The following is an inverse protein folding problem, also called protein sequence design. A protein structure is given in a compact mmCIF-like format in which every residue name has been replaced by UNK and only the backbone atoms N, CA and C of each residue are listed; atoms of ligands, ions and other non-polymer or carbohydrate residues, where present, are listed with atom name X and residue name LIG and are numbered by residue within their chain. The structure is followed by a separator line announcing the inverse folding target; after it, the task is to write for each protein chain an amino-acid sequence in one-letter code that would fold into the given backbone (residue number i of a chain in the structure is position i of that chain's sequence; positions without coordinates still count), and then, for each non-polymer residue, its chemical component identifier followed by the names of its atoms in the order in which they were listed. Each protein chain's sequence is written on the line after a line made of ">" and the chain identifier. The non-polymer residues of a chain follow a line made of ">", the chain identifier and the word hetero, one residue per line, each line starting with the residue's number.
data_IF_918352071829
#
_entry.id   IF_918352071829
#
_cell.length_a   1.000
_cell.length_b   1.000
_cell.length_c   1.000
_cell.angle_alpha   90.00
_cell.angle_beta   90.00
_cell.angle_gamma   90.00
#
_symmetry.space_group_name_H-M   'P 1'
#
loop_
_entity.id
_entity.type
_entity.pdbx_description
1 polymer ?
#
# COMPACT_ATOMS: atom_id res chain seq x y z
N UNK A 1 -18.73 11.26 -11.69
CA UNK A 1 -18.18 11.21 -12.65
C UNK A 1 -17.51 9.14 -12.92
N UNK A 2 -17.73 8.98 -13.74
CA UNK A 2 -16.77 7.55 -13.78
C UNK A 2 -15.55 7.40 -13.51
N UNK A 3 -14.73 8.65 -13.21
CA UNK A 3 -13.46 8.51 -12.12
C UNK A 3 -13.38 8.54 -10.86
N UNK A 4 -14.55 8.89 -10.40
CA UNK A 4 -15.15 9.15 -8.49
C UNK A 4 -15.31 7.86 -8.17
N UNK A 5 -16.20 7.29 -9.34
CA UNK A 5 -16.65 5.59 -9.24
C UNK A 5 -15.08 4.43 -9.07
N UNK A 6 -14.32 4.89 -9.99
CA UNK A 6 -13.13 4.19 -10.29
C UNK A 6 -12.37 4.13 -8.81
N UNK A 7 -12.04 5.48 -8.60
CA UNK A 7 -11.34 5.95 -7.09
C UNK A 7 -11.87 5.00 -6.40
N UNK A 8 -13.75 4.99 -5.79
CA UNK A 8 -14.03 4.29 -4.78
C UNK A 8 -13.95 2.50 -4.55
N UNK A 9 -14.20 2.16 -6.26
CA UNK A 9 -13.85 0.86 -6.58
C UNK A 9 -12.81 -0.16 -6.31
N UNK A 10 -11.74 1.09 -6.56
CA UNK A 10 -10.27 0.52 -6.61
C UNK A 10 -9.67 0.24 -5.32
N UNK A 11 -10.09 1.64 -4.40
CA UNK A 11 -9.95 1.62 -2.93
C UNK A 11 -10.14 0.29 -1.95
N UNK A 12 -11.83 -0.27 -2.76
CA UNK A 12 -12.81 -1.36 -1.95
C UNK A 12 -11.42 -2.52 -2.02
N UNK A 13 -11.28 -2.82 -3.52
CA UNK A 13 -10.30 -4.10 -4.15
C UNK A 13 -8.84 -3.74 -3.37
N UNK A 14 -8.16 -2.51 -3.19
CA UNK A 14 -6.73 -2.71 -2.27
C UNK A 14 -7.15 -3.28 -1.03
N UNK A 15 -8.43 -2.36 -0.18
CA UNK A 15 -8.57 -3.17 0.86
C UNK A 15 -8.65 -4.99 0.85
N UNK A 16 -9.56 -5.29 -0.21
CA UNK A 16 -9.39 -6.55 -0.05
C UNK A 16 -8.19 -7.68 -0.52
N UNK A 17 -7.29 -7.06 -1.31
CA UNK A 17 -5.78 -7.55 -1.57
C UNK A 17 -5.19 -7.35 -0.32
N UNK A 18 -5.04 -6.36 0.36
CA UNK A 18 -4.47 -5.87 1.74
C UNK A 18 -5.03 -7.17 2.89
N UNK A 19 -5.80 -7.32 2.73
CA UNK A 19 -6.50 -8.39 3.89
C UNK A 19 -5.85 -9.57 3.32
N UNK A 20 -5.64 -10.25 2.06
CA UNK A 20 -4.66 -11.14 1.48
C UNK A 20 -3.26 -11.41 1.70
N UNK A 21 -2.58 -9.85 2.02
CA UNK A 21 -1.65 -9.52 2.41
C UNK A 21 -0.70 -9.60 0.74
N UNK A 22 -1.34 -9.61 0.25
CA UNK A 22 -0.67 -9.46 -1.82
C UNK A 22 -0.37 -8.29 -2.20
N UNK A 23 0.98 -7.80 -2.48
CA UNK A 23 1.75 -6.80 -2.80
C UNK A 23 1.00 -6.45 -3.89
N UNK A 24 0.46 -5.43 -3.87
CA UNK A 24 -1.01 -4.65 -5.31
C UNK A 24 -0.02 -3.66 -5.95
N UNK A 25 -0.33 -3.59 -7.51
CA UNK A 25 0.03 -1.98 -8.33
C UNK A 25 0.27 -1.02 -7.34
N UNK A 26 0.65 -0.19 -7.98
CA UNK A 26 -0.02 1.68 -7.28
C UNK A 26 -1.71 2.20 -7.55
N UNK A 27 -2.56 2.20 -6.70
CA UNK A 27 -2.89 2.80 -6.67
C UNK A 27 -4.10 3.58 -8.35
N UNK A 28 -3.35 4.50 -8.84
CA UNK A 28 -3.25 5.36 -10.04
C UNK A 28 -3.13 4.40 -10.94
N UNK A 29 -2.35 3.35 -10.92
CA UNK A 29 -2.40 2.52 -12.44
C UNK A 29 -3.47 1.19 -11.93
N UNK A 30 -4.25 0.54 -11.11
CA UNK A 30 -5.84 0.34 -10.71
C UNK A 30 -7.15 0.98 -11.12
N UNK A 31 -6.57 2.49 -11.19
CA UNK A 31 -7.66 3.95 -11.87
C UNK A 31 -7.29 3.64 -13.01
N UNK A 32 -6.51 3.71 -13.78
CA UNK A 32 -6.32 3.59 -15.04
C UNK A 32 -6.59 2.47 -15.83
N UNK A 33 -6.34 1.40 -15.51
CA UNK A 33 -6.70 0.16 -15.81
C UNK A 33 -8.60 0.47 -15.96
N UNK A 34 -9.16 0.57 -15.10
CA UNK A 34 -10.34 0.49 -14.69
C UNK A 34 -10.82 1.28 -15.94
N UNK A 35 -10.87 2.62 -15.64
CA UNK A 35 -11.30 3.64 -16.73
C UNK A 35 -10.81 3.27 -18.12
N UNK A 36 -9.56 2.53 -18.65
CA UNK A 36 -9.30 1.94 -19.87
C UNK A 36 -10.69 0.75 -20.10
N UNK A 37 -11.46 0.11 -19.45
CA UNK A 37 -11.69 -1.04 -19.31
C UNK A 37 -13.27 0.23 -19.85
N UNK A 38 -13.57 0.42 -19.26
CA UNK A 38 -14.89 1.47 -19.40
C UNK A 38 -14.95 2.53 -20.71
N UNK A 39 -13.77 2.78 -21.01
CA UNK A 39 -13.87 3.28 -22.65
C UNK A 39 -14.08 1.95 -23.97
N UNK A 40 -13.18 1.34 -23.16
CA UNK A 40 -13.45 -0.20 -24.39
C UNK A 40 -15.10 -1.17 -24.65
N UNK A 41 -15.46 -0.75 -23.03
CA UNK A 41 -17.20 -1.03 -22.80
C UNK A 41 -17.91 -0.24 -24.28
N UNK A 42 -17.47 1.33 -24.11
CA UNK A 42 -18.72 2.06 -24.56
C UNK A 42 -17.91 2.01 -25.91
N UNK A 43 -17.09 1.72 -26.40
CA UNK A 43 -16.94 1.43 -27.60
C UNK A 43 -17.64 0.18 -28.30
N UNK A 44 -17.82 -0.51 -27.50
CA UNK A 44 -18.08 -1.83 -27.86
C UNK A 44 -19.50 -2.02 -27.86
N UNK A 45 -20.18 -0.59 -26.51
CA UNK A 45 -21.79 -1.10 -26.82
C UNK A 45 -21.86 -0.02 -28.07
N UNK A 46 -21.40 0.91 -28.66
CA UNK A 46 -21.98 1.81 -29.58
C UNK A 46 -21.88 0.56 -30.97
N UNK A 47 -20.57 -0.64 -30.90
CA UNK A 47 -21.20 -1.40 -32.20
C UNK A 47 -21.94 -2.65 -31.97
N UNK A 48 -22.30 -2.72 -30.86
CA UNK A 48 -23.28 -4.16 -30.21
C UNK A 48 -24.01 -4.88 -31.41
N UNK A 49 -24.43 -4.24 -32.47
CA UNK A 49 -25.33 -4.79 -33.77
C UNK A 49 -24.93 -5.13 -34.76
N UNK A 50 -22.95 -4.87 -34.35
CA UNK A 50 -22.36 -5.38 -35.70
C UNK A 50 -21.36 -6.92 -35.60
N UNK A 51 -22.43 -7.58 -36.42
CA UNK A 51 -21.93 -9.60 -35.99
C UNK A 51 -20.62 -9.37 -37.30
N UNK A 52 -19.68 -8.96 -37.36
CA UNK A 52 -17.95 -9.17 -37.79
C UNK A 52 -17.37 -10.35 -37.05
N UNK A 53 -16.79 -10.90 -38.06
CA UNK A 53 -15.65 -11.72 -37.46
C UNK A 53 -15.18 -10.86 -36.47
N UNK A 54 -14.31 -9.80 -37.04
CA UNK A 54 -13.40 -8.62 -36.07
C UNK A 54 -14.11 -8.11 -34.72
N UNK A 55 -15.58 -7.92 -34.79
CA UNK A 55 -16.13 -7.40 -33.63
C UNK A 55 -16.16 -8.00 -32.39
N UNK A 56 -16.36 -9.72 -33.27
CA UNK A 56 -16.68 -10.89 -32.52
C UNK A 56 -15.45 -11.36 -31.56
N UNK A 57 -14.65 -11.21 -32.47
CA UNK A 57 -13.17 -11.27 -31.50
C UNK A 57 -12.81 -10.24 -30.45
N UNK A 58 -12.92 -9.10 -30.91
CA UNK A 58 -13.06 -7.70 -30.22
C UNK A 58 -13.89 -8.07 -28.68
N UNK A 59 -14.95 -8.65 -28.79
CA UNK A 59 -16.08 -9.22 -28.10
C UNK A 59 -15.58 -10.01 -26.58
N UNK A 60 -14.67 -11.06 -27.60
CA UNK A 60 -14.38 -11.99 -27.35
C UNK A 60 -12.46 -11.87 -25.99
N UNK A 61 -12.31 -10.89 -26.54
CA UNK A 61 -10.99 -10.33 -25.74
C UNK A 61 -11.83 -9.20 -24.93
N UNK A 62 -12.57 -8.76 -25.17
CA UNK A 62 -12.78 -7.57 -23.96
C UNK A 62 -12.93 -9.16 -22.93
N UNK A 63 -14.14 -9.97 -22.71
CA UNK A 63 -14.52 -11.20 -21.76
C UNK A 63 -13.67 -11.35 -21.03
N UNK A 64 -12.35 -11.93 -21.64
CA UNK A 64 -11.62 -12.13 -21.33
C UNK A 64 -10.32 -10.93 -20.07
N UNK A 65 -10.22 -10.06 -20.72
CA UNK A 65 -10.22 -8.55 -19.82
C UNK A 65 -10.85 -8.47 -18.50
N UNK A 66 -11.88 -8.58 -18.70
CA UNK A 66 -13.39 -9.21 -17.36
C UNK A 66 -12.63 -9.85 -16.23
N UNK A 67 -12.02 -10.93 -16.60
CA UNK A 67 -11.54 -11.92 -15.60
C UNK A 67 -10.52 -11.61 -15.08
N UNK A 68 -9.67 -10.71 -15.66
CA UNK A 68 -8.57 -10.31 -15.19
C UNK A 68 -8.53 -8.35 -14.37
N UNK A 69 -9.85 -8.46 -14.94
CA UNK A 69 -9.83 -6.89 -14.28
C UNK A 69 -9.49 -6.42 -13.37
N UNK A 70 -9.77 -7.16 -11.96
CA UNK A 70 -9.43 -6.70 -10.55
C UNK A 70 -7.81 -7.63 -10.37
N UNK A 71 -7.20 -8.01 -11.03
CA UNK A 71 -5.68 -8.44 -11.11
C UNK A 71 -4.79 -7.32 -10.93
N UNK A 72 -4.89 -7.09 -9.52
CA UNK A 72 -3.98 -6.15 -9.25
C UNK A 72 -2.94 -6.22 -8.84
N UNK A 73 -2.13 -7.24 -8.58
CA UNK A 73 -0.70 -8.35 -7.78
C UNK A 73 -0.18 -6.97 -8.65
N UNK A 74 1.20 -6.90 -7.56
CA UNK A 74 2.26 -6.41 -8.45
C UNK A 74 3.18 -7.60 -9.16
N UNK A 75 3.71 -7.11 -9.91
CA UNK A 75 4.60 -8.57 -11.17
C UNK A 75 5.46 -8.73 -10.07
N UNK A 76 5.98 -7.99 -8.92
CA UNK A 76 7.66 -7.89 -8.12
C UNK A 76 6.63 -8.80 -6.75
N UNK A 77 5.44 -8.90 -6.84
CA UNK A 77 4.52 -9.60 -5.94
C UNK A 77 5.16 -11.06 -5.06
N UNK A 78 6.21 -11.71 -5.57
CA UNK A 78 6.31 -12.94 -5.48
C UNK A 78 7.72 -13.39 -5.51
N UNK A 79 8.44 -11.81 -5.28
CA UNK A 79 10.04 -12.10 -5.39
C UNK A 79 10.34 -13.02 -4.17
N UNK A 80 11.27 -13.76 -4.58
CA UNK A 80 11.72 -15.22 -4.14
C UNK A 80 12.79 -14.17 -2.45
N UNK A 81 13.29 -13.66 -2.66
CA UNK A 81 14.63 -12.58 -2.01
C UNK A 81 14.03 -12.22 -0.91
N UNK A 82 12.95 -11.95 -0.51
CA UNK A 82 12.31 -11.47 0.58
C UNK A 82 12.72 -12.11 2.05
N UNK A 83 13.20 -11.19 2.85
CA UNK A 83 14.33 -11.41 3.88
C UNK A 83 13.16 -12.61 5.02
N UNK A 84 11.94 -12.55 5.11
CA UNK A 84 10.97 -13.11 5.93
C UNK A 84 10.94 -14.37 5.71
N UNK A 85 11.32 -15.58 6.54
CA UNK A 85 10.95 -16.95 5.93
C UNK A 85 9.55 -17.40 6.13
N UNK A 86 9.15 -16.37 6.61
CA UNK A 86 7.20 -16.88 6.81
C UNK A 86 6.45 -16.57 5.46
N UNK A 87 6.97 -15.61 4.73
CA UNK A 87 6.92 -15.40 3.00
C UNK A 87 7.26 -16.39 2.22
N UNK A 88 7.99 -17.28 2.35
CA UNK A 88 8.35 -18.44 1.69
C UNK A 88 7.66 -19.49 1.64
N UNK A 89 7.16 -20.37 2.31
CA UNK A 89 6.46 -20.93 2.58
C UNK A 89 4.32 -20.48 1.84
N UNK A 90 4.62 -19.25 2.31
CA UNK A 90 3.13 -18.33 1.35
C UNK A 90 3.22 -18.40 -0.09
N UNK A 91 4.46 -17.87 -0.09
CA UNK A 91 4.71 -17.86 -1.51
C UNK A 91 4.38 -18.76 -2.74
N UNK A 92 4.05 -19.65 -2.32
CA UNK A 92 3.98 -20.93 -3.17
C UNK A 92 1.85 -21.20 -2.98
N UNK A 93 1.15 -20.99 -2.17
CA UNK A 93 -0.18 -20.90 -2.60
C UNK A 93 -0.51 -19.52 -3.09
N UNK A 94 0.18 -17.93 -2.29
CA UNK A 94 0.01 -17.36 -3.12
C UNK A 94 0.11 -17.07 -4.52
N UNK A 95 1.41 -17.76 -5.06
CA UNK A 95 1.76 -18.12 -6.40
C UNK A 95 0.57 -18.89 -6.85
N UNK A 96 -0.14 -19.80 -6.66
CA UNK A 96 -0.75 -20.80 -6.88
C UNK A 96 -2.23 -20.34 -7.16
N UNK A 97 -2.51 -19.23 -6.17
CA UNK A 97 -3.56 -17.97 -6.19
C UNK A 97 -3.75 -17.30 -7.04
N UNK A 98 -2.79 -16.81 -7.64
CA UNK A 98 -2.54 -15.70 -8.85
C UNK A 98 -2.25 -16.02 -10.15
N UNK A 99 -1.61 -17.68 -10.44
CA UNK A 99 -1.83 -18.32 -11.15
C UNK A 99 -3.33 -18.74 -11.36
N UNK A 100 -3.90 -19.12 -10.81
CA UNK A 100 -5.55 -19.18 -11.03
C UNK A 100 -6.10 -18.07 -11.54
N UNK A 101 -5.71 -16.87 -10.75
CA UNK A 101 -6.64 -15.59 -11.20
C UNK A 101 -6.25 -14.94 -12.45
N UNK A 102 -4.91 -15.63 -13.53
CA UNK A 102 -4.55 -15.56 -14.41
C UNK A 102 -4.96 -16.76 -15.57
N UNK A 103 -5.83 -17.86 -15.38
CA UNK A 103 -6.28 -18.68 -15.73
C UNK A 103 -8.10 -18.92 -15.47
N UNK A 104 -8.63 -20.15 -16.00
CA UNK A 104 -10.11 -19.93 -15.46
C UNK A 104 -10.04 -20.63 -13.58
N UNK A 105 -10.75 -19.69 -13.36
CA UNK A 105 -10.79 -19.45 -11.23
C UNK A 105 -11.15 -20.43 -10.93
N UNK A 106 -10.39 -21.37 -9.88
CA UNK A 106 -10.91 -22.15 -8.91
C UNK A 106 -10.71 -21.62 -7.44
N UNK A 107 -9.70 -20.92 -7.05
CA UNK A 107 -9.77 -20.68 -5.68
C UNK A 107 -10.71 -19.29 -5.29
N UNK A 108 -10.64 -19.47 -4.16
CA UNK A 108 -11.78 -18.34 -3.50
C UNK A 108 -11.26 -17.86 -2.08
N UNK A 109 -11.02 -16.69 -1.64
CA UNK A 109 -10.71 -15.90 -0.44
C UNK A 109 -11.58 -16.50 0.60
N UNK A 110 -10.74 -17.16 1.78
CA UNK A 110 -11.75 -17.77 3.36
C UNK A 110 -11.28 -16.64 3.96
N UNK A 111 -11.84 -17.59 5.04
CA UNK A 111 -11.65 -17.19 6.71
C UNK A 111 -10.24 -16.45 7.11
N UNK A 112 -9.33 -17.34 6.57
CA UNK A 112 -7.98 -17.97 7.37
C UNK A 112 -7.30 -15.81 7.32
N UNK A 113 -7.26 -15.58 6.57
CA UNK A 113 -6.86 -14.09 5.71
C UNK A 113 -7.61 -13.12 6.85
N UNK A 114 -8.85 -13.24 7.90
CA UNK A 114 -8.83 -12.25 8.78
C UNK A 114 -7.87 -12.41 10.08
N UNK A 115 -7.56 -13.70 10.90
CA UNK A 115 -6.58 -13.83 11.88
C UNK A 115 -5.35 -12.99 11.36
N UNK A 116 -4.72 -13.21 10.13
CA UNK A 116 -3.75 -12.58 9.65
C UNK A 116 -3.64 -10.84 9.64
N UNK A 117 -4.55 -10.24 9.03
CA UNK A 117 -4.81 -8.84 9.22
C UNK A 117 -4.65 -8.62 10.71
N UNK A 118 -5.33 -9.34 11.60
CA UNK A 118 -5.74 -8.36 13.29
C UNK A 118 -3.69 -9.00 13.77
N UNK A 119 -3.06 -9.91 12.82
CA UNK A 119 -1.48 -10.09 13.27
C UNK A 119 -0.95 -8.75 12.26
N UNK A 120 -0.68 -8.58 11.17
CA UNK A 120 -0.09 -7.78 11.05
C UNK A 120 -0.44 -6.40 11.38
N UNK A 121 -1.36 -5.81 11.73
CA UNK A 121 -2.54 -4.64 12.36
C UNK A 121 -1.09 -4.65 13.89
N UNK A 122 -0.87 -5.43 14.40
CA UNK A 122 -0.17 -5.74 15.65
C UNK A 122 1.13 -5.46 15.80
N UNK A 123 2.07 -5.88 14.68
CA UNK A 123 3.22 -5.17 14.03
C UNK A 123 3.65 -4.14 13.60
N UNK A 124 2.29 -3.85 12.91
CA UNK A 124 2.02 -2.24 12.83
C UNK A 124 2.48 -1.22 13.39
N UNK A 125 2.04 -1.55 14.53
CA UNK A 125 1.31 -0.74 15.54
C UNK A 125 2.69 -0.62 16.63
N UNK A 126 3.33 -1.96 16.73
CA UNK A 126 4.83 -2.39 17.03
C UNK A 126 5.81 -1.33 16.77
N UNK A 127 5.95 -1.50 15.28
CA UNK A 127 7.03 -0.49 14.06
C UNK A 127 6.66 1.06 14.84
N UNK A 128 5.47 1.49 14.68
CA UNK A 128 4.75 2.96 14.66
C UNK A 128 5.20 3.52 16.10
N UNK A 129 5.22 2.56 17.43
CA UNK A 129 5.58 3.09 18.50
C UNK A 129 7.21 2.98 18.73
N UNK A 130 7.63 2.45 18.13
CA UNK A 130 9.46 2.24 17.46
C UNK A 130 9.48 3.53 17.38
N UNK A 131 9.13 3.40 16.70
CA UNK A 131 9.62 5.12 15.17
C UNK A 131 9.55 6.15 16.24
N UNK A 132 8.27 6.18 16.56
CA UNK A 132 7.71 7.33 17.77
C UNK A 132 8.70 7.38 18.72
N UNK A 133 9.19 6.69 19.57
CA UNK A 133 10.24 6.48 20.60
C UNK A 133 11.42 7.05 20.40
N UNK A 134 12.00 6.60 19.00
CA UNK A 134 13.06 7.10 18.41
C UNK A 134 13.42 8.67 17.91
N UNK A 135 11.71 9.16 17.56
CA UNK A 135 11.77 10.51 17.09
C UNK A 135 11.53 11.17 17.96
N UNK A 136 11.09 11.10 19.59
CA UNK A 136 11.09 11.46 21.17
C UNK A 136 12.23 11.46 21.25
N UNK A 137 13.40 10.58 21.19
CA UNK A 137 14.85 10.28 21.93
C UNK A 137 15.84 11.19 21.21
N UNK A 138 15.43 11.60 19.88
CA UNK A 138 16.28 12.54 18.57
C UNK A 138 15.84 13.92 19.37
N UNK A 139 14.69 14.27 19.58
CA UNK A 139 14.11 15.57 19.56
C UNK A 139 14.74 15.86 21.29
N UNK A 140 14.53 15.19 22.54
CA UNK A 140 15.05 15.32 23.68
C UNK A 140 16.99 15.20 23.36
N UNK A 141 17.55 14.60 22.49
CA UNK A 141 18.41 15.00 22.25
C UNK A 141 19.04 16.59 21.89
N UNK A 142 18.24 16.65 20.92
CA UNK A 142 18.56 18.26 20.29
C UNK A 142 18.23 19.30 21.02
N UNK A 143 17.34 19.26 22.46
CA UNK A 143 16.81 20.25 22.83
C UNK A 143 18.40 20.44 24.21
N UNK A 144 18.60 19.14 24.50
CA UNK A 144 19.69 19.50 25.55
C UNK A 144 21.33 19.90 24.92
N UNK A 145 21.14 19.88 23.85
CA UNK A 145 22.45 20.62 23.07
C UNK A 145 21.81 21.79 22.68
N UNK A 146 20.97 22.72 22.65
CA UNK A 146 20.38 24.49 22.72
C UNK A 146 20.01 24.70 23.95
N UNK A 147 20.23 24.01 25.21
CA UNK A 147 20.05 24.80 26.23
C UNK A 147 21.62 25.29 27.04
N UNK A 148 22.81 24.14 26.72
CA UNK A 148 23.57 24.47 27.13
C UNK A 148 24.37 25.77 26.44
N UNK A 149 23.69 26.61 25.39
CA UNK A 149 24.00 27.81 24.25
C UNK A 149 24.06 28.62 25.25
N UNK A 150 23.07 28.50 26.13
CA UNK A 150 22.46 30.05 26.84
C UNK A 150 23.12 30.43 28.48
N UNK A 151 24.04 29.60 29.06
CA UNK A 151 24.34 29.63 30.36
C UNK A 151 26.00 30.05 30.55
N UNK A 152 26.32 31.66 30.04
CA UNK A 152 27.57 31.50 30.15
C UNK A 152 27.56 33.78 29.70
N UNK A 153 26.70 33.57 30.39
CA UNK A 153 26.57 35.25 30.78
C UNK A 153 26.17 35.74 31.85
N UNK A 154 26.26 35.82 33.26
CA UNK A 154 26.39 36.79 34.32
C UNK A 154 27.16 36.13 35.12
N UNK A 155 28.66 36.57 35.07
CA UNK A 155 29.29 36.96 36.37
C UNK A 155 30.39 37.75 36.00
N UNK A 156 30.04 38.67 36.21
CA UNK A 156 30.50 40.16 36.62
C UNK A 156 30.59 40.91 37.84
N UNK A 157 31.27 40.44 38.62
CA UNK A 157 31.89 41.67 40.10
C UNK A 157 31.14 41.92 40.71
N UNK A 158 31.05 41.57 42.11
CA UNK A 158 30.44 42.68 43.31
C UNK A 158 31.42 42.67 44.05
N UNK A 159 32.70 43.42 44.68
CA UNK A 159 33.81 44.04 45.82
C UNK A 159 32.96 44.35 46.78
N UNK A 160 33.15 44.08 47.40
CA UNK A 160 32.84 44.77 48.75
C UNK A 160 33.79 46.02 49.45
N UNK A 161 33.04 46.96 49.15
CA UNK A 161 34.31 48.47 49.77
C UNK A 161 34.34 47.94 51.24
N UNK A 162 35.52 48.03 51.72
CA UNK A 162 35.45 47.88 53.61
C UNK A 162 36.18 49.43 54.12
N UNK A 163 34.87 50.05 54.40
CA UNK A 163 35.46 51.34 55.31
C UNK A 163 36.42 51.00 56.75
N UNK A 164 37.33 51.65 56.76
CA UNK A 164 38.01 51.63 58.32
C UNK A 164 38.09 53.16 58.65
N UNK A 165 37.70 53.70 59.57
CA UNK A 165 37.06 54.72 60.75
C UNK A 165 38.98 54.79 60.66
#
# INVERSE_FOLDING_TARGET
>A
MVRDASHLTVEEVLVLWGRAAIPTVLKKHAIEKLEKIHDKWLKLKKNKTRLSETQQKIEACYTEQLHTLFNIASVNALDKNSPNPLQQTRIEEDRAFLTDQRGCRKMFMTGEDKEMAAQQERVHDKQQKQLLCKENEEKRQQQTMEGESGENESEAVNHPINLKF
#
